data_IF_513555796015
#
_entry.id   IF_513555796015
#
_cell.length_a   1.000
_cell.length_b   1.000
_cell.length_c   1.000
_cell.angle_alpha   90.00
_cell.angle_beta   90.00
_cell.angle_gamma   90.00
#
_symmetry.space_group_name_H-M   'P 1'
#
loop_
_entity.id
_entity.type
_entity.pdbx_description
1 polymer ?
#
# COMPACT_ATOMS: atom_id res chain seq x y z
N UNK A 1 15.52 46.98 -34.66
CA UNK A 1 14.59 45.80 -34.95
C UNK A 1 15.39 44.80 -35.06
N UNK A 2 15.06 43.97 -34.72
CA UNK A 2 15.18 42.23 -35.12
C UNK A 2 14.89 41.46 -34.22
N UNK A 3 13.77 41.29 -34.13
CA UNK A 3 13.56 39.66 -32.96
C UNK A 3 13.50 38.60 -34.17
N UNK A 4 13.50 37.56 -32.89
CA UNK A 4 12.89 36.07 -33.84
C UNK A 4 14.13 35.15 -34.41
N UNK A 5 14.81 34.46 -33.71
CA UNK A 5 14.57 32.94 -33.65
C UNK A 5 13.82 32.39 -32.62
N UNK A 6 12.65 32.19 -32.90
CA UNK A 6 11.32 32.01 -32.31
C UNK A 6 11.18 30.38 -32.18
N UNK A 7 12.22 29.46 -31.55
CA UNK A 7 11.09 28.27 -30.55
C UNK A 7 10.38 27.67 -31.87
N UNK A 8 10.83 26.80 -32.54
CA UNK A 8 10.09 25.98 -33.77
C UNK A 8 10.21 24.39 -33.32
N UNK A 9 10.88 24.19 -32.34
CA UNK A 9 10.12 22.85 -31.67
C UNK A 9 8.97 22.76 -31.06
N UNK A 10 7.40 22.36 -31.52
CA UNK A 10 6.72 22.17 -31.44
C UNK A 10 7.00 21.03 -29.92
N UNK A 11 6.98 21.00 -28.82
CA UNK A 11 6.57 20.31 -27.88
C UNK A 11 5.65 19.38 -28.04
N UNK A 12 6.05 17.91 -28.81
CA UNK A 12 4.94 16.98 -28.71
C UNK A 12 5.03 16.89 -27.25
N UNK A 13 3.55 16.50 -26.74
CA UNK A 13 3.39 16.30 -25.81
C UNK A 13 3.77 15.41 -24.63
N UNK A 14 4.53 15.80 -23.91
CA UNK A 14 5.55 14.43 -23.08
C UNK A 14 5.00 13.31 -22.41
N UNK A 15 3.91 13.33 -22.18
CA UNK A 15 2.91 12.34 -21.98
C UNK A 15 2.49 11.02 -23.22
N UNK A 16 2.46 12.05 -24.28
CA UNK A 16 1.73 10.87 -25.78
C UNK A 16 3.03 10.41 -25.73
N UNK A 17 4.37 10.49 -25.81
CA UNK A 17 5.56 10.03 -26.15
C UNK A 17 6.15 9.03 -25.32
N UNK A 18 5.97 9.57 -23.83
CA UNK A 18 5.91 8.45 -22.45
C UNK A 18 5.06 7.40 -23.14
N UNK A 19 3.41 7.38 -23.01
CA UNK A 19 2.70 6.58 -23.30
C UNK A 19 3.21 5.47 -24.59
N UNK A 20 3.67 6.26 -25.42
CA UNK A 20 4.26 5.99 -27.10
C UNK A 20 5.43 4.36 -26.92
N UNK A 21 5.91 5.34 -26.12
CA UNK A 21 7.53 4.60 -25.60
C UNK A 21 7.10 3.20 -24.87
N UNK A 22 6.52 3.21 -24.27
CA UNK A 22 5.39 2.47 -22.83
C UNK A 22 5.16 1.50 -23.58
N UNK A 23 4.54 1.57 -25.04
CA UNK A 23 3.59 0.71 -25.56
C UNK A 23 4.59 0.33 -26.72
N UNK A 24 5.90 1.00 -27.26
CA UNK A 24 6.83 0.30 -28.15
C UNK A 24 7.50 -1.13 -27.69
N UNK A 25 8.20 -0.38 -25.97
CA UNK A 25 8.76 -1.30 -25.05
C UNK A 25 8.15 -2.46 -24.75
N UNK A 26 6.59 -2.75 -24.53
CA UNK A 26 6.23 -3.60 -24.20
C UNK A 26 5.54 -4.84 -25.91
N UNK A 27 5.33 -3.77 -26.73
CA UNK A 27 5.70 -4.53 -28.23
C UNK A 27 6.60 -5.50 -28.56
N UNK A 28 7.99 -4.89 -27.90
CA UNK A 28 9.38 -5.55 -28.29
C UNK A 28 9.27 -6.77 -26.84
N UNK A 29 8.95 -6.34 -25.41
CA UNK A 29 8.86 -7.55 -24.63
C UNK A 29 8.17 -8.70 -25.29
N UNK A 30 7.57 -8.65 -25.98
CA UNK A 30 6.13 -10.17 -26.63
C UNK A 30 7.02 -10.61 -28.04
N UNK A 31 7.64 -9.72 -28.40
CA UNK A 31 8.47 -10.06 -29.03
C UNK A 31 9.90 -10.97 -29.56
N UNK A 32 10.31 -10.47 -27.78
CA UNK A 32 11.68 -11.18 -27.34
C UNK A 32 10.81 -12.53 -26.69
N UNK A 33 9.93 -12.47 -26.23
CA UNK A 33 8.97 -13.71 -25.23
C UNK A 33 8.83 -14.73 -26.56
N UNK A 34 8.53 -14.37 -27.37
CA UNK A 34 8.00 -15.00 -28.78
C UNK A 34 9.50 -15.93 -29.55
N UNK A 35 10.45 -15.20 -29.10
CA UNK A 35 11.79 -15.54 -29.67
C UNK A 35 12.66 -16.09 -28.72
N UNK A 36 12.32 -16.03 -27.33
CA UNK A 36 13.09 -17.32 -26.70
C UNK A 36 11.60 -18.60 -26.55
N UNK A 37 10.33 -18.69 -26.54
CA UNK A 37 9.99 -19.82 -26.98
C UNK A 37 10.39 -20.83 -27.98
N UNK A 38 11.04 -19.79 -29.62
CA UNK A 38 11.66 -20.36 -30.49
C UNK A 38 13.07 -21.22 -30.16
N UNK A 39 13.40 -20.21 -29.67
CA UNK A 39 14.95 -21.00 -29.15
C UNK A 39 15.22 -22.12 -28.25
N UNK A 40 14.23 -22.22 -27.08
CA UNK A 40 13.41 -23.06 -26.52
C UNK A 40 13.50 -24.63 -27.29
N UNK A 41 12.46 -24.40 -28.23
CA UNK A 41 12.37 -25.18 -29.13
C UNK A 41 13.27 -25.84 -29.77
N UNK A 42 14.13 -24.85 -30.56
CA UNK A 42 14.88 -25.49 -30.67
C UNK A 42 16.54 -26.26 -30.15
N UNK A 43 16.63 -25.35 -28.53
CA UNK A 43 18.02 -26.47 -27.79
C UNK A 43 17.17 -27.69 -27.57
N UNK A 44 15.80 -27.68 -27.22
CA UNK A 44 15.23 -29.54 -26.88
C UNK A 44 15.04 -30.55 -28.25
N UNK A 45 15.29 -29.88 -29.63
CA UNK A 45 15.66 -30.45 -30.93
C UNK A 45 16.88 -30.66 -31.20
N UNK A 46 17.82 -29.67 -31.09
CA UNK A 46 19.28 -30.41 -31.01
C UNK A 46 19.71 -31.30 -29.51
N UNK A 47 19.16 -31.15 -28.62
CA UNK A 47 19.22 -32.35 -27.33
C UNK A 47 18.57 -33.24 -27.86
N UNK A 48 17.53 -33.50 -28.33
CA UNK A 48 17.04 -34.78 -28.82
C UNK A 48 17.96 -35.32 -30.28
N UNK A 49 18.61 -34.63 -31.00
CA UNK A 49 19.49 -35.37 -32.13
C UNK A 49 20.51 -35.77 -31.46
N UNK A 50 21.03 -34.56 -30.78
CA UNK A 50 21.99 -35.05 -29.73
C UNK A 50 22.45 -36.62 -29.06
N UNK A 51 21.05 -36.80 -28.33
CA UNK A 51 20.47 -38.01 -28.10
C UNK A 51 20.65 -39.43 -28.76
N UNK A 52 20.10 -39.09 -29.70
CA UNK A 52 19.99 -40.34 -30.70
C UNK A 52 20.73 -41.01 -31.44
N UNK A 53 22.09 -39.64 -31.37
CA UNK A 53 23.46 -39.49 -32.05
C UNK A 53 24.42 -40.24 -30.87
N UNK A 54 24.47 -40.50 -29.81
CA UNK A 54 25.28 -40.41 -28.34
C UNK A 54 26.25 -41.47 -28.96
N UNK A 55 25.64 -42.41 -29.38
CA UNK A 55 26.56 -44.10 -29.24
C UNK A 55 26.90 -43.72 -31.19
N UNK A 56 25.70 -43.66 -31.91
CA UNK A 56 25.78 -44.24 -33.50
C UNK A 56 26.45 -42.90 -34.19
N UNK A 57 26.38 -42.04 -33.99
CA UNK A 57 27.65 -40.63 -34.76
C UNK A 57 27.49 -39.56 -33.45
N UNK A 58 29.12 -40.01 -32.86
CA UNK A 58 29.71 -39.00 -32.23
C UNK A 58 29.61 -37.84 -32.66
N UNK A 59 30.44 -37.55 -33.87
CA UNK A 59 31.02 -36.26 -34.78
C UNK A 59 29.29 -35.18 -34.89
N UNK A 60 28.58 -36.02 -35.42
CA UNK A 60 26.62 -35.51 -35.41
C UNK A 60 26.41 -34.63 -34.01
N UNK A 61 26.17 -36.07 -33.06
CA UNK A 61 25.87 -35.30 -31.04
C UNK A 61 26.94 -34.13 -31.08
N UNK A 62 28.03 -33.83 -31.53
CA UNK A 62 28.73 -33.04 -30.97
C UNK A 62 28.88 -32.06 -31.63
N UNK A 63 28.70 -31.74 -33.08
CA UNK A 63 28.06 -30.47 -33.84
C UNK A 63 26.32 -29.70 -33.05
N UNK A 64 25.49 -31.03 -33.01
CA UNK A 64 24.36 -30.36 -32.46
C UNK A 64 24.69 -30.03 -30.70
N UNK A 65 25.22 -30.89 -30.27
CA UNK A 65 25.40 -29.76 -28.59
C UNK A 65 26.49 -28.59 -29.03
N UNK A 66 26.74 -28.02 -30.21
CA UNK A 66 27.61 -27.19 -30.49
C UNK A 66 26.20 -26.07 -30.44
N UNK A 67 25.45 -26.46 -31.46
CA UNK A 67 24.08 -25.57 -31.49
C UNK A 67 23.52 -25.49 -30.81
N UNK A 68 23.48 -26.33 -29.50
CA UNK A 68 22.26 -26.41 -28.27
C UNK A 68 22.96 -25.17 -27.77
N UNK A 69 24.06 -24.93 -27.51
CA UNK A 69 25.16 -24.14 -26.31
C UNK A 69 25.04 -22.88 -27.19
N UNK A 70 24.99 -22.69 -28.40
CA UNK A 70 24.92 -21.40 -28.80
C UNK A 70 23.51 -20.75 -28.85
N UNK A 71 22.39 -21.72 -28.66
CA UNK A 71 21.27 -21.24 -28.67
C UNK A 71 20.86 -20.55 -27.38
N UNK A 72 21.25 -21.37 -26.30
CA UNK A 72 21.68 -21.48 -25.05
C UNK A 72 22.27 -19.71 -23.93
N UNK A 73 23.14 -19.91 -25.27
CA UNK A 73 23.96 -17.79 -24.89
C UNK A 73 22.69 -17.42 -25.21
N UNK A 74 22.15 -17.26 -26.69
CA UNK A 74 21.12 -16.34 -27.02
C UNK A 74 19.98 -16.21 -26.59
N UNK A 75 19.71 -17.19 -25.84
CA UNK A 75 18.43 -17.42 -24.85
C UNK A 75 18.83 -16.51 -23.61
N UNK A 76 19.98 -16.57 -22.80
CA UNK A 76 20.42 -15.88 -21.45
C UNK A 76 20.54 -14.55 -21.94
N UNK A 77 20.95 -14.19 -23.20
CA UNK A 77 21.12 -12.92 -23.72
C UNK A 77 19.74 -12.08 -23.82
N UNK A 78 18.65 -12.73 -24.66
CA UNK A 78 17.43 -12.56 -24.44
C UNK A 78 16.67 -11.93 -23.09
N UNK A 79 16.84 -13.12 -22.32
CA UNK A 79 15.87 -12.86 -20.51
C UNK A 79 17.08 -11.42 -20.25
N UNK A 80 18.05 -11.88 -20.07
CA UNK A 80 19.06 -10.44 -19.83
C UNK A 80 18.15 -8.94 -20.24
N UNK A 81 17.94 -8.93 -21.81
CA UNK A 81 17.35 -8.24 -22.36
C UNK A 81 16.18 -7.48 -21.77
N UNK A 82 15.24 -9.09 -21.74
CA UNK A 82 14.06 -8.71 -21.21
C UNK A 82 13.87 -8.15 -19.53
N UNK A 83 14.86 -8.34 -18.59
CA UNK A 83 14.66 -7.64 -17.37
C UNK A 83 15.29 -6.37 -17.85
N UNK A 84 16.37 -5.94 -18.85
CA UNK A 84 16.36 -4.53 -18.64
C UNK A 84 15.24 -3.91 -19.13
N UNK A 85 14.41 -4.24 -20.23
CA UNK A 85 12.96 -3.79 -20.74
C UNK A 85 12.02 -3.01 -19.54
N UNK A 86 11.77 -4.34 -19.42
CA UNK A 86 10.68 -4.51 -18.09
C UNK A 86 11.34 -3.14 -16.94
N UNK A 87 12.66 -3.40 -16.46
CA UNK A 87 12.56 -2.11 -15.87
C UNK A 87 12.86 -0.43 -16.43
N UNK A 88 12.65 -0.58 -17.25
CA UNK A 88 12.51 0.72 -18.19
C UNK A 88 11.19 0.91 -18.41
N UNK A 89 10.56 0.01 -18.62
CA UNK A 89 8.70 0.32 -18.75
C UNK A 89 8.40 0.82 -17.14
N UNK A 90 8.77 0.20 -16.04
CA UNK A 90 8.63 0.51 -14.44
C UNK A 90 9.27 1.87 -14.20
N UNK A 91 10.39 2.73 -15.08
CA UNK A 91 10.89 3.59 -14.59
C UNK A 91 10.20 4.90 -15.56
N UNK A 92 9.34 4.79 -16.77
CA UNK A 92 8.82 5.03 -17.56
C UNK A 92 7.45 5.75 -17.27
N UNK A 93 6.75 4.76 -16.14
CA UNK A 93 5.46 4.43 -15.31
C UNK A 93 5.62 5.59 -14.37
N UNK A 94 6.56 5.50 -13.26
CA UNK A 94 6.99 6.32 -12.49
C UNK A 94 7.43 7.64 -12.88
N UNK A 95 8.11 7.38 -13.46
CA UNK A 95 8.32 8.91 -14.08
C UNK A 95 7.04 9.83 -14.73
N UNK A 96 6.12 9.24 -15.36
CA UNK A 96 4.61 9.82 -15.77
C UNK A 96 3.98 9.86 -14.52
N UNK A 97 3.75 8.97 -13.66
CA UNK A 97 2.89 9.36 -12.43
C UNK A 97 3.37 10.42 -11.03
N UNK A 98 4.90 10.68 -11.71
CA UNK A 98 5.50 11.78 -10.49
C UNK A 98 5.52 13.00 -11.71
N UNK A 99 5.08 13.19 -12.80
CA UNK A 99 5.14 14.38 -13.69
C UNK A 99 3.68 14.86 -13.35
N UNK A 100 2.67 13.70 -12.95
CA UNK A 100 0.95 13.86 -13.28
C UNK A 100 1.28 14.49 -12.04
N UNK A 101 1.98 13.53 -10.63
CA UNK A 101 1.70 14.75 -8.88
C UNK A 101 2.53 16.00 -9.33
N UNK A 102 3.25 16.32 -9.92
CA UNK A 102 4.17 17.50 -10.06
C UNK A 102 3.23 18.74 -10.59
N UNK A 103 2.42 17.95 -11.54
CA UNK A 103 1.04 18.93 -12.45
C UNK A 103 0.19 19.51 -11.48
N UNK A 104 -0.11 18.60 -10.96
CA UNK A 104 -1.42 18.35 -9.68
C UNK A 104 -1.09 19.37 -8.26
N UNK A 105 0.68 19.52 -8.11
CA UNK A 105 1.34 20.24 -6.67
C UNK A 105 0.94 21.19 -7.64
N UNK A 106 1.32 21.92 -8.89
CA UNK A 106 1.71 23.33 -9.52
C UNK A 106 0.48 23.99 -9.43
N UNK A 107 -0.68 23.29 -9.70
CA UNK A 107 -1.87 23.65 -9.61
C UNK A 107 -2.52 24.11 -8.84
N UNK A 108 -2.71 23.37 -7.74
CA UNK A 108 -2.76 23.81 -5.91
C UNK A 108 -1.70 25.13 -5.61
N UNK A 109 -0.98 25.09 -5.92
CA UNK A 109 0.17 26.21 -5.42
C UNK A 109 -0.22 27.53 -6.29
N UNK A 110 -0.86 27.50 -7.54
CA UNK A 110 -1.40 28.83 -8.60
C UNK A 110 -2.94 28.76 -7.67
N UNK A 111 -3.68 28.02 -7.09
CA UNK A 111 -4.84 28.32 -6.63
C UNK A 111 -4.72 28.87 -5.19
N UNK A 112 -3.76 27.92 -4.19
CA UNK A 112 -3.35 28.58 -3.41
C UNK A 112 -3.09 30.23 -3.15
N UNK A 113 -1.72 30.58 -4.30
CA UNK A 113 -1.46 31.95 -4.63
C UNK A 113 -3.02 32.95 -5.28
N UNK A 114 -3.38 32.51 -5.95
CA UNK A 114 -4.99 33.14 -6.21
C UNK A 114 -5.15 33.34 -4.67
N UNK A 115 -6.11 32.66 -4.11
CA UNK A 115 -5.97 32.60 -2.60
C UNK A 115 -5.92 33.62 -1.37
N UNK A 116 -4.22 33.17 -1.37
CA UNK A 116 -3.87 34.24 -0.76
C UNK A 116 -3.88 35.95 -1.28
N UNK A 117 -3.71 36.19 -2.72
CA UNK A 117 -3.93 36.70 -3.22
C UNK A 117 -4.80 38.47 -2.83
N UNK A 118 -5.87 37.23 -3.00
CA UNK A 118 -7.57 37.73 -2.50
C UNK A 118 -7.43 38.20 -1.32
N UNK A 119 -6.36 37.95 0.03
CA UNK A 119 -6.75 38.02 1.05
C UNK A 119 -4.87 38.73 1.24
N UNK A 120 -4.87 39.96 1.04
CA UNK A 120 -4.06 40.62 1.47
C UNK A 120 -4.51 41.12 2.88
N UNK A 121 -3.26 41.68 4.33
CA UNK A 121 -3.16 42.19 5.20
C UNK A 121 -4.50 43.40 5.38
N UNK A 122 -4.29 43.72 4.44
CA UNK A 122 -5.29 45.52 4.48
C UNK A 122 -6.84 44.68 4.30
N UNK A 123 -7.40 43.71 3.48
CA UNK A 123 -8.56 43.09 3.37
C UNK A 123 -8.53 42.54 4.58
N UNK A 124 -8.00 41.86 5.02
CA UNK A 124 -8.13 40.97 6.90
C UNK A 124 -8.35 42.29 7.70
N UNK A 125 -7.70 42.80 7.80
CA UNK A 125 -7.75 44.24 8.72
C UNK A 125 -9.18 44.65 8.41
N UNK A 126 -9.61 45.28 7.10
CA UNK A 126 -11.01 45.75 6.85
C UNK A 126 -12.01 44.15 7.43
N UNK A 127 -11.73 43.06 7.64
CA UNK A 127 -13.18 42.10 7.79
C UNK A 127 -13.10 42.19 9.03
N UNK A 128 -11.59 42.23 9.77
CA UNK A 128 -11.46 42.08 11.45
C UNK A 128 -12.16 43.67 11.89
N UNK A 129 -11.81 44.94 11.53
CA UNK A 129 -13.00 45.73 11.85
C UNK A 129 -14.43 45.62 11.44
N UNK A 130 -14.86 44.91 10.73
CA UNK A 130 -15.75 44.62 10.40
C UNK A 130 -16.77 43.28 11.42
N UNK A 131 -15.84 43.23 12.01
CA UNK A 131 -16.10 41.51 13.00
C UNK A 131 -16.84 42.61 14.12
N UNK A 132 -15.29 43.31 14.11
CA UNK A 132 -15.58 43.95 15.74
C UNK A 132 -16.73 45.04 16.09
N UNK A 133 -17.22 45.40 14.62
CA UNK A 133 -18.62 46.66 14.48
C UNK A 133 -19.66 45.59 14.47
N UNK A 134 -19.63 44.56 13.91
CA UNK A 134 -20.59 43.63 14.04
C UNK A 134 -20.60 43.21 15.70
N UNK A 135 -20.08 42.89 16.16
CA UNK A 135 -19.67 42.20 17.68
C UNK A 135 -20.58 43.35 18.84
N UNK A 136 -19.86 44.56 18.08
CA UNK A 136 -20.29 45.36 19.09
C UNK A 136 -22.09 45.83 18.47
N UNK A 137 -22.65 45.47 17.49
CA UNK A 137 -23.93 45.45 17.39
C UNK A 137 -24.58 43.94 18.06
N UNK A 138 -24.52 43.30 17.53
CA UNK A 138 -24.46 42.01 18.25
C UNK A 138 -24.77 42.15 19.99
N UNK A 139 -23.71 42.88 20.84
CA UNK A 139 -23.50 43.22 22.41
C UNK A 139 -24.78 44.67 22.37
N UNK A 140 -24.94 45.59 21.57
CA UNK A 140 -25.80 46.31 21.74
C UNK A 140 -27.28 45.75 21.43
N UNK A 141 -27.63 44.62 20.56
CA UNK A 141 -29.05 43.92 20.36
C UNK A 141 -29.11 43.28 21.71
N UNK A 142 -28.07 42.42 22.08
CA UNK A 142 -28.50 41.62 23.43
C UNK A 142 -28.33 42.24 24.63
N UNK A 143 -27.76 43.50 24.67
CA UNK A 143 -27.79 44.41 25.91
C UNK A 143 -29.77 45.16 25.67
N UNK A 144 -30.02 45.62 24.96
CA UNK A 144 -31.68 46.08 24.52
C UNK A 144 -32.50 44.90 24.20
N UNK A 145 -32.44 43.66 24.00
CA UNK A 145 -32.88 42.59 24.51
C UNK A 145 -32.96 41.87 25.83
N UNK A 146 -31.83 42.10 26.66
CA UNK A 146 -31.50 41.24 27.58
C UNK A 146 -32.46 42.47 29.28
N UNK A 147 -32.56 43.91 28.69
CA UNK A 147 -33.40 44.46 29.57
C UNK A 147 -34.88 45.39 28.83
N UNK A 148 -35.61 44.10 28.65
CA UNK A 148 -37.01 44.62 29.30
C UNK A 148 -37.71 44.40 30.82
N UNK A 149 -37.03 43.35 31.23
CA UNK A 149 -36.89 42.80 33.05
C UNK A 149 -36.14 41.84 32.98
N UNK A 150 -35.36 41.47 34.26
CA UNK A 150 -34.73 41.30 34.68
C UNK A 150 -35.26 39.26 35.52
N UNK A 151 -35.43 38.64 34.24
CA UNK A 151 -35.56 37.23 34.39
C UNK A 151 -34.17 36.23 34.59
N UNK A 152 -32.92 36.49 35.17
CA UNK A 152 -32.14 35.56 35.66
C UNK A 152 -32.75 34.79 36.09
N UNK A 153 -32.29 33.05 35.89
CA UNK A 153 -32.74 32.04 36.66
C UNK A 153 -33.63 31.04 36.02
N UNK A 154 -33.36 30.36 35.22
CA UNK A 154 -33.74 28.57 35.00
C UNK A 154 -32.52 28.06 36.21
N UNK A 155 -33.81 27.62 37.24
CA UNK A 155 -32.47 27.41 38.01
C UNK A 155 -31.33 26.03 38.37
N UNK A 156 -30.86 26.11 38.48
CA UNK A 156 -29.36 25.22 38.34
C UNK A 156 -30.08 23.85 39.20
N UNK A 157 -30.77 23.73 40.16
CA UNK A 157 -31.63 22.74 40.74
C UNK A 157 -32.43 21.86 39.95
N UNK A 158 -33.21 22.56 38.64
CA UNK A 158 -33.92 21.57 38.18
C UNK A 158 -32.62 20.52 37.28
N UNK A 159 -31.62 21.49 36.75
CA UNK A 159 -30.98 20.79 35.74
C UNK A 159 -29.90 19.64 36.26
N UNK A 160 -29.94 19.81 37.94
CA UNK A 160 -29.11 19.10 38.54
C UNK A 160 -29.63 17.82 38.67
N UNK A 161 -31.21 17.66 38.80
CA UNK A 161 -31.92 16.59 39.27
C UNK A 161 -32.08 15.86 37.81
N UNK A 162 -31.97 16.57 36.72
CA UNK A 162 -31.85 15.60 35.12
C UNK A 162 -30.83 14.95 34.79
N UNK A 163 -29.60 15.52 35.66
CA UNK A 163 -28.29 15.05 35.79
C UNK A 163 -28.07 13.61 36.43
N UNK A 164 -28.23 13.82 37.55
CA UNK A 164 -28.95 12.84 38.24
C UNK A 164 -29.45 11.41 37.80
N UNK A 165 -30.51 12.13 37.46
CA UNK A 165 -31.45 10.80 36.50
C UNK A 165 -30.70 9.92 35.29
N UNK A 166 -30.15 10.43 34.72
CA UNK A 166 -29.30 10.21 33.37
C UNK A 166 -28.14 9.49 34.03
N UNK A 167 -27.05 9.44 35.07
CA UNK A 167 -26.23 8.92 35.46
C UNK A 167 -26.92 7.55 35.82
N UNK A 168 -27.75 7.75 36.95
CA UNK A 168 -28.51 6.42 37.25
C UNK A 168 -28.61 5.17 36.57
N UNK A 169 -28.91 5.53 34.83
CA UNK A 169 -29.69 4.85 33.39
C UNK A 169 -28.16 4.31 33.00
N UNK A 170 -27.17 5.40 33.05
CA UNK A 170 -26.20 4.07 32.47
C UNK A 170 -25.11 3.38 33.37
N UNK A 171 -25.33 3.98 34.82
CA UNK A 171 -25.11 3.13 35.62
C UNK A 171 -25.57 1.08 35.44
N UNK A 172 -26.83 1.09 35.58
CA UNK A 172 -27.67 0.12 35.31
C UNK A 172 -27.11 -0.41 34.15
N UNK A 173 -27.28 0.14 33.14
CA UNK A 173 -27.06 -0.74 31.95
C UNK A 173 -25.52 -1.05 32.11
N UNK A 174 -24.90 -0.82 32.89
CA UNK A 174 -23.54 -1.00 32.62
C UNK A 174 -23.48 -2.78 33.69
N UNK A 175 -24.17 -2.93 34.33
CA UNK A 175 -24.70 -4.02 35.60
C UNK A 175 -25.08 -5.20 35.01
N UNK A 176 -26.40 -5.04 34.19
CA UNK A 176 -27.17 -5.76 33.68
C UNK A 176 -26.20 -6.83 32.51
N UNK A 177 -24.48 -6.36 32.22
CA UNK A 177 -24.12 -7.11 30.98
C UNK A 177 -23.21 -8.28 31.77
N UNK A 178 -23.22 -8.79 32.60
CA UNK A 178 -22.08 -9.20 33.60
C UNK A 178 -22.83 -10.88 34.61
N UNK A 179 -23.27 -11.72 33.23
CA UNK A 179 -24.04 -13.03 33.95
C UNK A 179 -22.43 -13.75 34.47
N UNK A 180 -22.26 -13.81 35.78
CA UNK A 180 -21.89 -15.48 35.98
C UNK A 180 -20.81 -16.02 35.42
N UNK A 181 -19.13 -15.98 36.11
CA UNK A 181 -18.44 -16.71 35.84
C UNK A 181 -18.98 -18.47 36.72
N UNK A 182 -18.40 -19.45 35.81
CA UNK A 182 -18.13 -20.79 36.55
C UNK A 182 -17.55 -21.53 37.57
N UNK A 183 -18.22 -21.91 38.91
CA UNK A 183 -17.30 -22.34 39.66
C UNK A 183 -16.81 -24.07 38.96
N UNK A 184 -15.30 -24.02 39.22
CA UNK A 184 -14.22 -25.49 39.42
C UNK A 184 -15.29 -26.68 40.00
N UNK A 185 -14.91 -28.01 39.15
CA UNK A 185 -13.87 -29.15 40.24
C UNK A 185 -14.21 -30.37 39.09
N UNK A 186 -13.13 -31.50 39.51
CA UNK A 186 -12.79 -32.69 38.71
C UNK A 186 -13.04 -33.91 38.28
N UNK A 187 -12.38 -34.54 37.45
CA UNK A 187 -11.60 -35.83 37.32
C UNK A 187 -12.97 -36.93 36.74
N UNK A 188 -11.81 -37.61 35.67
CA UNK A 188 -12.09 -38.97 35.37
C UNK A 188 -13.00 -39.31 34.18
N UNK A 189 -12.49 -39.47 32.97
CA UNK A 189 -13.14 -40.30 31.39
C UNK A 189 -12.40 -39.70 30.21
N UNK A 190 -11.90 -40.15 29.63
CA UNK A 190 -11.60 -40.93 28.72
C UNK A 190 -10.44 -41.19 27.66
N UNK A 191 -9.63 -42.39 28.03
CA UNK A 191 -8.74 -42.84 27.39
C UNK A 191 -8.87 -43.07 25.43
N UNK A 192 -7.54 -42.22 25.01
CA UNK A 192 -6.92 -43.11 23.75
C UNK A 192 -5.68 -43.87 23.10
N UNK A 193 -5.53 -44.57 22.61
CA UNK A 193 -4.37 -45.47 22.41
C UNK A 193 -3.17 -45.16 22.66
N UNK A 194 -2.46 -46.07 23.55
CA UNK A 194 -1.08 -46.19 23.31
C UNK A 194 -0.25 -46.15 22.34
N UNK A 195 0.79 -45.22 21.76
CA UNK A 195 1.44 -46.02 21.21
C UNK A 195 2.21 -47.17 22.02
N UNK A 196 3.18 -47.61 21.05
CA UNK A 196 4.38 -48.92 21.90
C UNK A 196 5.36 -47.55 22.63
N UNK A 197 5.51 -48.34 23.71
CA UNK A 197 6.57 -47.26 24.13
C UNK A 197 7.58 -48.80 24.82
N UNK A 198 9.05 -48.40 24.06
CA UNK A 198 9.70 -49.56 23.77
C UNK A 198 10.39 -49.55 25.37
N UNK A 199 11.25 -50.55 26.50
CA UNK A 199 11.92 -50.80 27.35
C UNK A 199 12.99 -49.42 27.41
N UNK A 200 13.83 -48.85 26.39
CA UNK A 200 14.91 -47.86 26.16
C UNK A 200 14.14 -46.70 26.43
N UNK A 201 13.10 -46.18 25.76
CA UNK A 201 12.24 -45.23 25.85
C UNK A 201 11.51 -45.01 27.59
N UNK A 202 11.68 -45.81 28.24
CA UNK A 202 11.38 -45.85 29.97
C UNK A 202 12.31 -45.39 31.00
N UNK A 203 13.08 -46.24 30.35
CA UNK A 203 14.81 -45.92 31.23
C UNK A 203 15.46 -44.78 30.93
N UNK A 204 15.38 -43.92 29.83
CA UNK A 204 15.63 -42.79 29.42
C UNK A 204 14.80 -41.59 30.07
N UNK A 205 13.31 -41.83 30.30
CA UNK A 205 12.64 -41.04 30.98
C UNK A 205 13.14 -40.94 32.59
N UNK A 206 12.91 -42.34 33.22
CA UNK A 206 13.52 -42.32 34.49
C UNK A 206 14.63 -41.90 34.69
N UNK A 207 15.91 -42.06 34.18
CA UNK A 207 16.97 -41.21 34.01
C UNK A 207 17.04 -39.41 34.20
N UNK A 208 16.16 -39.01 33.53
CA UNK A 208 15.88 -37.61 33.38
C UNK A 208 15.37 -36.92 34.43
N UNK A 209 13.84 -37.84 34.80
CA UNK A 209 13.55 -37.52 36.27
C UNK A 209 14.24 -37.27 37.62
N UNK A 210 15.17 -38.66 37.21
CA UNK A 210 16.17 -38.33 38.64
C UNK A 210 17.20 -37.19 38.51
N UNK A 211 17.63 -37.01 37.16
CA UNK A 211 18.10 -35.58 37.26
C UNK A 211 17.50 -34.05 37.65
N UNK A 212 16.14 -34.63 37.61
CA UNK A 212 15.32 -33.03 37.61
C UNK A 212 15.49 -32.60 38.88
N UNK A 213 15.23 -33.95 39.77
CA UNK A 213 15.19 -33.98 41.00
C UNK A 213 16.27 -33.97 41.99
N UNK A 214 17.62 -34.22 41.41
CA UNK A 214 18.88 -33.79 41.46
C UNK A 214 19.46 -32.33 41.99
N UNK A 215 18.70 -31.72 41.48
CA UNK A 215 19.13 -29.95 41.41
C UNK A 215 18.05 -29.26 42.16
#
# INVERSE_FOLDING_TARGET
MMAGIMSYFGRRDTRQSARDAIVGLRQQLQMIEKKEEHLQRKIDQELKIARANAVSNKPLATSALKRKRANETQLEQLRGQQVQLEMQVNTLESANLNAETMAAMKNAAEVLGQIHSKMTVAKVDETMAQITEQQEVAKEITELISNPSGVDTLADEELAAELSALEDEALTDRFTGADRVPLHLPEGATRQPAAAVTEDDEEAALRQLQAEMAM
#
